data_IF_461294161316
#
_entry.id   IF_461294161316
#
_cell.length_a   1.000
_cell.length_b   1.000
_cell.length_c   1.000
_cell.angle_alpha   90.00
_cell.angle_beta   90.00
_cell.angle_gamma   90.00
#
_symmetry.space_group_name_H-M   'P 1'
#
loop_
_entity.id
_entity.type
_entity.pdbx_description
1 polymer ?
#
# COMPACT_ATOMS: atom_id res chain seq x y z
N UNK A 1 -9.14 -7.55 3.35
CA UNK A 1 -8.41 -7.38 2.26
C UNK A 1 -9.10 -5.85 1.98
N UNK A 2 -8.90 -4.80 1.97
CA UNK A 2 -9.20 -3.85 1.65
C UNK A 2 -8.55 -3.19 -0.01
N UNK A 3 -9.93 -3.30 -0.89
CA UNK A 3 -9.36 -2.98 -2.22
C UNK A 3 -8.60 -1.57 -2.35
N UNK A 4 -8.76 -0.57 -1.24
CA UNK A 4 -7.96 0.60 -1.64
C UNK A 4 -5.85 0.23 -1.08
N UNK A 5 -5.57 -0.88 -0.29
CA UNK A 5 -4.77 -1.62 0.07
C UNK A 5 -4.15 -2.19 -1.03
N UNK A 6 -4.80 -3.24 -1.58
CA UNK A 6 -3.77 -3.62 -3.11
C UNK A 6 -3.80 -2.51 -3.83
N UNK A 7 -4.07 -1.12 -4.43
CA UNK A 7 -4.08 -0.27 -4.95
C UNK A 7 -2.75 0.62 -4.96
N UNK A 8 -2.88 1.07 -3.31
CA UNK A 8 -1.70 1.64 -3.03
C UNK A 8 -0.08 0.77 -2.90
N UNK A 9 -0.63 -1.29 -2.81
CA UNK A 9 0.65 -1.65 -3.03
C UNK A 9 1.03 -1.60 -4.12
N UNK A 10 0.01 -1.74 -5.12
CA UNK A 10 0.66 -1.31 -6.53
C UNK A 10 1.52 -0.39 -7.25
N UNK A 11 0.65 0.94 -6.57
CA UNK A 11 1.24 2.13 -6.51
C UNK A 11 2.79 2.49 -6.37
N UNK A 12 2.95 1.46 -5.14
CA UNK A 12 4.25 1.37 -4.34
C UNK A 12 5.16 0.34 -5.01
N UNK A 13 4.72 -0.56 -5.40
CA UNK A 13 5.63 -1.49 -6.46
C UNK A 13 5.98 -0.94 -7.68
N UNK A 14 5.53 0.63 -8.12
CA UNK A 14 5.48 1.10 -9.69
C UNK A 14 5.86 1.81 -9.40
N UNK A 15 6.83 2.25 -8.02
CA UNK A 15 7.49 3.60 -7.94
C UNK A 15 6.74 5.21 -7.93
N UNK A 16 5.29 4.41 -7.94
CA UNK A 16 4.36 6.24 -8.21
C UNK A 16 4.02 6.38 -7.26
N UNK A 17 3.89 5.70 -6.07
CA UNK A 17 3.93 6.65 -4.59
C UNK A 17 5.06 5.64 -3.47
N UNK A 18 5.10 6.44 -2.28
CA UNK A 18 5.97 5.58 -1.16
C UNK A 18 5.29 5.04 -0.46
N UNK A 19 5.90 4.00 0.39
CA UNK A 19 4.97 3.61 1.62
C UNK A 19 4.61 4.98 2.75
N UNK A 20 5.24 6.01 2.49
CA UNK A 20 4.90 7.04 3.88
C UNK A 20 3.40 8.04 3.08
N UNK A 21 3.38 7.76 2.14
CA UNK A 21 2.12 8.31 1.68
C UNK A 21 0.87 7.40 1.50
N UNK A 22 0.82 6.15 2.57
CA UNK A 22 -0.60 4.73 2.08
C UNK A 22 -0.68 5.53 3.58
N UNK A 23 -2.31 5.82 3.72
CA UNK A 23 -2.77 6.08 5.01
C UNK A 23 -2.65 5.05 6.02
N UNK A 24 -2.55 5.51 7.55
CA UNK A 24 -2.04 4.55 8.49
C UNK A 24 -3.10 3.61 8.91
N UNK A 25 -4.48 3.50 8.60
CA UNK A 25 -5.55 2.54 8.46
C UNK A 25 -4.94 1.62 7.30
N UNK A 26 -4.76 1.69 6.23
CA UNK A 26 -3.84 0.93 5.30
C UNK A 26 -2.33 0.48 5.58
N UNK A 27 -1.59 0.94 6.65
CA UNK A 27 -0.50 0.64 6.19
C UNK A 27 -0.04 -1.02 6.34
N UNK A 28 -1.11 -1.21 7.13
CA UNK A 28 -0.56 -2.54 7.68
C UNK A 28 -0.78 -3.61 6.92
N UNK A 29 -2.09 -3.56 6.02
CA UNK A 29 -2.87 -4.44 5.12
C UNK A 29 -1.77 -4.40 3.38
N UNK A 30 -1.38 -3.17 3.23
CA UNK A 30 -0.12 -3.09 2.13
C UNK A 30 1.25 -3.77 2.56
N UNK A 31 2.00 -3.23 3.71
CA UNK A 31 2.50 -4.38 4.04
C UNK A 31 3.08 -5.16 4.36
N UNK A 32 1.40 -5.89 4.59
CA UNK A 32 1.18 -7.60 4.17
C UNK A 32 1.43 -8.09 3.02
N UNK A 33 1.10 -6.79 1.72
CA UNK A 33 1.06 -7.88 0.41
C UNK A 33 2.55 -7.07 -0.25
N UNK A 34 3.36 -6.18 0.13
CA UNK A 34 4.67 -5.87 -0.27
C UNK A 34 5.55 -6.84 0.35
N UNK A 35 5.31 -7.50 1.54
CA UNK A 35 5.95 -8.76 2.09
C UNK A 35 5.92 -9.90 1.12
#
# INVERSE_FOLDING_TARGET
MSSMAKVYAILVRKGEKTIDQVPEKLMAEVQQILN
#
